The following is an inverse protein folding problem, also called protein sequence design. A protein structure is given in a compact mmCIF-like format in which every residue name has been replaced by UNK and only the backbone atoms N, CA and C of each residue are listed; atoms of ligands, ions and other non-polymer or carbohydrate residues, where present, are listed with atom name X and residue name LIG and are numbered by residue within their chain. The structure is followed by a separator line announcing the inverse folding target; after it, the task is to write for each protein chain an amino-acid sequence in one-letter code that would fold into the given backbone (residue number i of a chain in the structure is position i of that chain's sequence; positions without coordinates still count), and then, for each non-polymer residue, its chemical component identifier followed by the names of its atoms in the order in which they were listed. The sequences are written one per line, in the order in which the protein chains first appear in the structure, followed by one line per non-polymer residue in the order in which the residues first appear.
data_IF_696859558683
#
_entry.id   IF_696859558683
#
_cell.length_a   1.000
_cell.length_b   1.000
_cell.length_c   1.000
_cell.angle_alpha   90.00
_cell.angle_beta   90.00
_cell.angle_gamma   90.00
#
_symmetry.space_group_name_H-M   'P 1'
#
loop_
_entity.id
_entity.type
_entity.pdbx_description
1 polymer ?
#
# COMPACT_ATOMS: atom_id res chain seq x y z
N UNK A 1 12.36 -11.56 -20.32
CA UNK A 1 12.50 -11.12 -18.31
C UNK A 1 12.88 -12.69 -18.30
N UNK A 2 12.67 -13.61 -18.44
CA UNK A 2 13.64 -15.17 -18.50
C UNK A 2 14.93 -14.93 -18.49
N UNK A 3 15.42 -14.28 -19.33
CA UNK A 3 16.66 -13.63 -19.80
C UNK A 3 17.50 -12.86 -18.50
N UNK A 4 17.05 -11.74 -17.88
CA UNK A 4 16.96 -11.47 -16.68
C UNK A 4 17.21 -12.18 -15.61
N UNK A 5 15.99 -12.81 -15.27
CA UNK A 5 16.02 -13.81 -13.96
C UNK A 5 17.04 -14.89 -14.12
N UNK A 6 17.44 -15.34 -15.38
CA UNK A 6 18.37 -16.71 -15.86
C UNK A 6 19.64 -15.87 -15.37
N UNK A 7 19.79 -15.02 -16.10
CA UNK A 7 21.49 -14.37 -15.53
C UNK A 7 21.78 -13.99 -14.08
N UNK A 8 20.66 -13.33 -13.68
CA UNK A 8 20.83 -13.27 -11.85
C UNK A 8 20.85 -14.32 -11.15
N UNK A 9 19.76 -15.50 -11.46
CA UNK A 9 20.51 -16.68 -11.12
C UNK A 9 21.79 -17.67 -11.57
N UNK A 10 22.16 -17.55 -12.58
CA UNK A 10 23.28 -17.93 -12.62
C UNK A 10 24.76 -17.66 -11.86
N UNK A 11 24.63 -16.00 -11.75
CA UNK A 11 25.44 -15.39 -10.94
C UNK A 11 25.22 -15.85 -9.48
N UNK A 12 24.55 -16.36 -9.07
CA UNK A 12 24.47 -16.55 -7.46
C UNK A 12 24.48 -18.01 -7.53
N UNK A 13 24.33 -18.87 -8.61
CA UNK A 13 24.79 -20.39 -8.78
C UNK A 13 26.38 -20.07 -8.59
N UNK A 14 27.37 -19.46 -8.69
CA UNK A 14 28.63 -19.80 -9.34
C UNK A 14 29.37 -19.42 -8.46
N UNK A 15 29.06 -18.33 -7.12
CA UNK A 15 29.33 -17.68 -6.18
C UNK A 15 28.12 -16.95 -5.60
N UNK A 16 28.14 -17.56 -4.31
CA UNK A 16 26.96 -16.94 -3.32
C UNK A 16 27.22 -15.65 -3.07
N UNK A 17 28.12 -15.08 -2.58
CA UNK A 17 28.37 -13.84 -2.74
C UNK A 17 28.52 -12.74 -3.33
N UNK A 18 28.18 -12.99 -5.08
CA UNK A 18 28.02 -12.62 -6.27
C UNK A 18 27.06 -11.89 -5.78
N UNK A 19 27.19 -10.18 -6.57
CA UNK A 19 25.81 -8.91 -6.44
C UNK A 19 25.59 -8.82 -7.60
N UNK A 20 24.09 -8.70 -7.99
CA UNK A 20 23.79 -8.27 -9.39
C UNK A 20 24.28 -6.83 -9.19
N UNK A 21 25.17 -6.30 -10.61
CA UNK A 21 25.83 -5.42 -10.55
C UNK A 21 25.31 -4.48 -11.55
N UNK A 22 25.73 -3.18 -12.02
CA UNK A 22 25.27 -1.98 -13.31
C UNK A 22 26.01 -3.32 -14.22
N UNK A 23 26.28 -3.73 -14.44
CA UNK A 23 27.11 -4.15 -15.64
C UNK A 23 26.51 -5.36 -16.28
N UNK A 24 26.32 -6.39 -15.34
CA UNK A 24 25.63 -7.62 -15.60
C UNK A 24 24.20 -6.92 -15.81
N UNK A 25 23.46 -6.45 -15.46
CA UNK A 25 22.35 -5.49 -15.80
C UNK A 25 22.26 -5.32 -17.46
N UNK A 26 23.31 -4.38 -17.77
CA UNK A 26 23.35 -3.50 -18.86
C UNK A 26 23.28 -4.66 -20.24
N UNK A 27 24.36 -5.34 -19.91
CA UNK A 27 24.96 -6.56 -20.52
C UNK A 27 23.68 -7.24 -21.19
N UNK A 28 22.83 -7.87 -20.03
CA UNK A 28 21.47 -8.61 -20.42
C UNK A 28 20.80 -7.89 -20.84
N UNK A 29 20.40 -6.43 -20.77
CA UNK A 29 19.43 -5.61 -20.97
C UNK A 29 19.96 -5.40 -22.92
N UNK A 30 21.26 -5.16 -23.18
CA UNK A 30 21.61 -5.14 -24.23
C UNK A 30 21.70 -6.00 -25.16
N UNK A 31 21.64 -7.56 -24.65
CA UNK A 31 21.73 -8.25 -25.65
C UNK A 31 19.99 -8.81 -25.37
N UNK A 32 19.26 -8.49 -24.80
CA UNK A 32 17.53 -8.70 -24.76
C UNK A 32 16.81 -8.06 -26.15
N UNK A 33 16.27 -8.39 -26.78
CA UNK A 33 15.72 -7.82 -27.87
C UNK A 33 14.64 -6.88 -27.92
N UNK A 34 13.99 -7.00 -26.72
CA UNK A 34 12.83 -6.21 -26.09
C UNK A 34 12.76 -5.42 -25.35
N UNK A 35 14.32 -5.36 -24.63
CA UNK A 35 14.81 -4.42 -23.52
C UNK A 35 14.27 -2.52 -23.99
N UNK A 36 14.05 -2.04 -24.83
CA UNK A 36 13.24 -0.64 -25.21
C UNK A 36 11.92 -0.99 -24.55
N UNK A 37 11.20 -2.01 -24.42
CA UNK A 37 9.91 -2.02 -24.18
C UNK A 37 9.26 -2.04 -22.75
N UNK A 38 10.66 -2.20 -21.74
CA UNK A 38 10.38 -2.16 -20.37
C UNK A 38 10.57 -0.83 -19.47
N UNK A 39 10.66 -0.66 -18.55
CA UNK A 39 11.21 -0.15 -17.21
C UNK A 39 11.62 -0.61 -16.20
N UNK A 40 13.08 -0.47 -16.12
CA UNK A 40 13.71 -0.84 -14.98
C UNK A 40 14.21 0.11 -14.01
N UNK A 41 13.71 0.40 -12.44
CA UNK A 41 14.09 0.64 -11.61
C UNK A 41 14.40 -0.77 -10.61
N UNK A 42 15.82 -0.06 -9.67
CA UNK A 42 16.28 -0.66 -9.45
C UNK A 42 17.41 -0.06 -8.02
N UNK A 43 17.75 -0.59 -6.81
CA UNK A 43 18.70 -0.10 -5.91
C UNK A 43 19.97 -1.39 -6.28
N UNK A 44 20.79 -0.64 -6.52
CA UNK A 44 22.20 -1.62 -6.68
C UNK A 44 22.84 -1.80 -5.39
N UNK A 45 23.78 -2.33 -4.70
CA UNK A 45 24.75 -2.43 -3.78
C UNK A 45 25.89 -2.35 -4.01
N UNK A 46 27.06 -1.67 -4.22
CA UNK A 46 28.22 -1.61 -4.44
C UNK A 46 29.02 -2.74 -3.64
N UNK A 47 30.55 -3.19 -4.16
CA UNK A 47 30.91 -3.88 -3.04
C UNK A 47 31.12 -3.20 -1.85
N UNK A 48 31.07 -2.19 -1.15
CA UNK A 48 31.29 -0.83 -0.31
C UNK A 48 30.29 -0.96 0.65
N UNK A 49 28.68 -1.80 -0.02
CA UNK A 49 27.36 -1.06 0.42
C UNK A 49 26.79 -0.49 0.43
N UNK A 50 27.40 0.57 -0.55
CA UNK A 50 26.78 1.56 -1.16
C UNK A 50 25.67 1.56 -1.88
N UNK A 51 24.62 2.61 -1.71
CA UNK A 51 23.28 2.46 -2.15
C UNK A 51 23.23 3.03 -3.97
N UNK A 52 23.02 2.62 -4.79
CA UNK A 52 23.24 3.61 -6.11
C UNK A 52 21.79 3.09 -6.92
N UNK A 53 20.57 4.11 -7.24
CA UNK A 53 19.78 4.04 -8.21
C UNK A 53 20.33 3.63 -9.37
N UNK A 54 19.85 2.25 -9.69
CA UNK A 54 19.50 1.83 -11.22
C UNK A 54 18.67 2.32 -11.83
N UNK A 55 18.61 2.91 -13.12
CA UNK A 55 17.32 3.37 -14.15
C UNK A 55 17.67 2.97 -15.66
N UNK A 56 16.47 2.15 -15.95
CA UNK A 56 16.69 1.63 -17.35
C UNK A 56 15.20 2.39 -18.39
N UNK A 57 15.60 2.74 -19.78
CA UNK A 57 14.56 3.80 -20.25
C UNK A 57 14.77 4.71 -19.55
N UNK A 58 13.63 5.83 -20.51
CA UNK A 58 13.17 7.08 -19.87
C UNK A 58 12.77 6.65 -18.62
N UNK A 59 13.00 7.51 -17.29
CA UNK A 59 12.07 7.84 -16.11
C UNK A 59 12.08 9.42 -15.82
N UNK A 60 10.90 9.50 -15.08
CA UNK A 60 11.08 10.47 -14.38
C UNK A 60 11.73 10.82 -13.13
N UNK A 61 12.33 11.61 -13.05
CA UNK A 61 13.16 11.88 -11.61
C UNK A 61 12.58 12.83 -11.03
N UNK A 62 11.84 12.58 -10.08
CA UNK A 62 11.07 13.88 -8.40
C UNK A 62 12.25 14.43 -7.37
N UNK A 63 12.86 15.51 -7.39
CA UNK A 63 13.88 15.81 -6.56
C UNK A 63 12.62 16.24 -5.27
N UNK A 64 12.68 15.95 -3.89
CA UNK A 64 11.55 16.18 -2.77
C UNK A 64 12.21 16.79 -1.92
N UNK A 65 11.62 17.63 -0.94
CA UNK A 65 12.11 18.43 0.00
C UNK A 65 12.08 17.24 1.44
N UNK A 66 11.03 16.20 1.28
CA UNK A 66 10.88 15.42 2.61
C UNK A 66 11.23 13.73 2.29
N UNK A 67 11.54 13.03 1.05
CA UNK A 67 11.32 12.16 0.59
C UNK A 67 13.20 11.82 -0.30
N UNK A 68 13.51 12.66 -0.25
CA UNK A 68 15.08 12.48 -1.16
C UNK A 68 14.28 12.72 -2.96
N UNK A 69 15.52 11.86 -3.81
CA UNK A 69 15.26 11.40 -4.95
C UNK A 69 13.87 10.77 -5.40
N UNK A 70 12.68 10.63 -5.93
CA UNK A 70 11.66 9.39 -6.31
C UNK A 70 12.05 9.65 -8.16
N UNK A 71 12.26 8.33 -7.78
CA UNK A 71 11.98 7.90 -9.80
C UNK A 71 10.56 6.94 -10.09
N UNK A 72 9.86 6.96 -11.08
CA UNK A 72 9.33 7.07 -11.44
C UNK A 72 9.04 6.34 -13.33
N UNK A 73 8.29 5.35 -13.28
CA UNK A 73 8.47 4.69 -14.82
C UNK A 73 7.12 4.46 -15.27
N UNK A 74 6.78 4.03 -16.52
CA UNK A 74 5.41 2.97 -17.05
C UNK A 74 4.07 4.18 -17.67
N UNK A 75 3.39 3.51 -17.52
CA UNK A 75 2.10 4.42 -17.65
C UNK A 75 1.57 5.26 -16.91
N UNK A 76 1.85 4.91 -15.96
CA UNK A 76 1.33 5.38 -14.41
C UNK A 76 2.06 6.84 -14.24
N UNK A 77 3.30 6.95 -14.49
CA UNK A 77 4.27 8.22 -14.25
C UNK A 77 3.98 9.24 -13.92
N UNK A 78 3.34 10.11 -14.66
CA UNK A 78 2.89 11.14 -14.25
C UNK A 78 1.25 11.66 -12.99
N UNK A 79 0.93 10.36 -12.75
CA UNK A 79 -0.16 9.92 -12.13
C UNK A 79 0.29 9.79 -10.63
N UNK A 80 1.54 8.87 -10.26
CA UNK A 80 2.74 8.61 -9.58
C UNK A 80 3.36 10.22 -9.24
N UNK A 81 3.91 10.96 -9.93
CA UNK A 81 4.78 11.85 -10.29
C UNK A 81 3.37 13.21 -9.11
N UNK A 82 2.16 13.69 -9.43
CA UNK A 82 1.28 14.41 -8.74
C UNK A 82 1.26 14.10 -7.49
N UNK A 83 0.98 12.79 -7.13
CA UNK A 83 0.77 11.95 -5.81
C UNK A 83 2.14 12.38 -4.85
N UNK A 84 3.06 12.01 -5.36
CA UNK A 84 4.63 12.55 -4.64
C UNK A 84 4.57 14.17 -4.53
N UNK A 85 4.58 14.90 -5.35
CA UNK A 85 4.47 16.29 -5.38
C UNK A 85 3.70 16.59 -4.12
N UNK A 86 2.48 16.04 -4.41
CA UNK A 86 0.89 16.46 -3.10
C UNK A 86 1.47 15.85 -1.95
N UNK A 87 2.01 14.91 -1.66
CA UNK A 87 2.46 14.44 -0.09
C UNK A 87 3.63 15.07 0.45
N UNK A 88 4.64 16.27 -0.59
CA UNK A 88 5.50 16.55 -0.26
C UNK A 88 5.22 17.75 0.28
N UNK A 89 4.30 18.33 -0.71
CA UNK A 89 4.18 19.59 -0.23
C UNK A 89 2.57 19.55 0.93
N UNK A 90 2.15 18.46 1.43
CA UNK A 90 1.22 18.53 2.58
C UNK A 90 1.98 18.75 3.82
N UNK A 91 3.53 18.02 3.85
CA UNK A 91 4.36 17.94 4.24
C UNK A 91 4.75 19.46 4.75
N UNK A 92 5.57 20.16 3.73
CA UNK A 92 5.74 21.59 3.61
C UNK A 92 4.76 21.92 4.71
N UNK A 93 3.44 21.87 3.96
CA UNK A 93 2.33 23.07 4.68
C UNK A 93 2.43 22.43 6.45
N UNK A 94 2.60 21.33 6.73
CA UNK A 94 2.62 20.51 8.24
C UNK A 94 3.65 21.15 9.50
N UNK A 95 4.29 21.90 8.20
CA UNK A 95 5.77 21.99 9.23
C UNK A 95 6.77 21.07 9.89
N UNK A 96 6.81 20.28 7.89
CA UNK A 96 7.73 19.21 8.69
C UNK A 96 7.52 17.76 8.48
N UNK A 97 8.34 16.85 9.01
CA UNK A 97 7.74 15.62 8.93
C UNK A 97 7.69 15.50 10.84
N UNK A 98 7.53 15.11 11.40
CA UNK A 98 7.00 14.80 12.81
C UNK A 98 7.81 13.32 13.28
N UNK A 99 9.00 13.71 13.92
CA UNK A 99 9.93 12.04 14.32
C UNK A 99 9.40 11.45 15.31
N UNK A 100 8.06 11.62 15.61
CA UNK A 100 7.20 10.55 16.27
C UNK A 100 6.50 9.26 15.79
N UNK A 101 6.62 9.20 14.47
CA UNK A 101 6.16 8.41 13.55
C UNK A 101 6.91 7.53 13.52
N UNK A 102 6.16 6.31 14.17
CA UNK A 102 6.79 5.15 14.10
C UNK A 102 6.97 4.37 12.71
N UNK A 103 7.19 5.11 11.54
CA UNK A 103 7.16 4.98 10.02
C UNK A 103 7.95 5.93 9.86
N UNK A 104 8.72 5.66 8.85
CA UNK A 104 9.83 6.56 8.28
C UNK A 104 8.86 7.50 6.90
N UNK A 105 9.43 8.75 6.60
CA UNK A 105 9.05 9.56 5.70
C UNK A 105 8.48 8.77 4.28
N UNK A 106 9.29 8.01 4.32
CA UNK A 106 9.78 7.19 2.56
C UNK A 106 8.18 5.80 2.57
N UNK A 107 8.08 5.07 3.70
CA UNK A 107 7.01 4.46 4.12
C UNK A 107 5.92 5.45 3.90
N UNK A 108 5.33 6.16 4.93
CA UNK A 108 4.19 7.11 4.80
C UNK A 108 4.31 7.46 3.17
N UNK A 109 4.90 7.73 2.59
CA UNK A 109 4.75 8.09 1.03
C UNK A 109 4.20 6.67 0.39
N UNK A 110 4.94 5.45 0.14
CA UNK A 110 4.90 4.53 -0.32
C UNK A 110 3.18 4.05 -0.11
N UNK A 111 3.16 4.13 1.43
CA UNK A 111 1.24 4.22 1.94
C UNK A 111 0.35 4.51 1.16
N UNK A 112 0.94 5.76 0.99
CA UNK A 112 -0.36 6.93 0.57
C UNK A 112 -0.54 7.11 -0.86
N UNK A 113 0.37 6.37 -1.36
CA UNK A 113 0.50 5.98 -3.14
C UNK A 113 -0.22 5.01 -2.88
N UNK A 114 -0.08 3.89 -2.37
CA UNK A 114 -1.07 2.73 -2.11
C UNK A 114 -2.73 2.81 -1.82
N UNK A 115 -2.98 3.44 -0.77
CA UNK A 115 -3.67 3.90 -0.39
C UNK A 115 -4.84 5.09 -1.52
N UNK A 116 -4.60 5.61 -2.24
CA UNK A 116 -4.81 6.48 -3.21
C UNK A 116 -5.31 5.86 -4.73
N UNK A 117 -3.92 4.98 -4.75
CA UNK A 117 -4.49 3.91 -5.66
C UNK A 117 -5.68 2.76 -5.78
N UNK A 118 -5.70 1.80 -4.44
CA UNK A 118 -6.73 2.00 -4.29
C UNK A 118 -7.97 2.22 -4.17
N UNK A 119 -8.28 3.09 -3.85
CA UNK A 119 -9.48 4.06 -3.50
C UNK A 119 -10.07 4.33 -4.79
N UNK A 120 -9.31 4.74 -5.83
CA UNK A 120 -9.30 4.28 -7.34
C UNK A 120 -9.74 3.49 -8.28
N UNK A 121 -8.94 2.58 -7.81
CA UNK A 121 -9.20 1.33 -8.37
C UNK A 121 -10.54 0.82 -8.33
N UNK A 122 -11.42 1.20 -7.24
CA UNK A 122 -12.61 0.89 -7.11
C UNK A 122 -12.76 -1.08 -6.92
N UNK A 123 -13.72 -1.34 -6.15
CA UNK A 123 -13.85 -3.19 -6.10
C UNK A 123 -14.53 -3.46 -7.82
N UNK A 124 -14.73 -4.76 -8.10
CA UNK A 124 -15.19 -5.41 -9.33
C UNK A 124 -15.81 -4.83 -9.82
N UNK A 125 -17.00 -3.83 -8.99
CA UNK A 125 -18.32 -3.12 -9.60
C UNK A 125 -17.86 -1.60 -10.54
N UNK A 126 -16.59 -0.99 -10.10
CA UNK A 126 -16.61 0.27 -10.08
C UNK A 126 -15.31 1.15 -10.34
N UNK A 127 -14.50 0.22 -11.36
CA UNK A 127 -13.14 0.13 -11.43
C UNK A 127 -12.62 0.32 -13.69
N UNK A 128 -14.01 0.57 -14.15
CA UNK A 128 -13.48 0.24 -15.27
C UNK A 128 -13.91 1.45 -15.96
N UNK A 129 -13.59 3.10 -15.24
CA UNK A 129 -14.24 4.34 -15.62
C UNK A 129 -12.74 5.40 -16.43
N UNK A 130 -13.33 5.70 -17.72
CA UNK A 130 -11.49 6.60 -18.41
C UNK A 130 -10.95 7.38 -16.95
N UNK A 131 -9.55 6.79 -17.13
CA UNK A 131 -8.83 7.60 -16.32
C UNK A 131 -8.55 6.90 -14.71
N UNK A 132 -9.15 5.82 -14.17
CA UNK A 132 -9.00 4.90 -13.36
C UNK A 132 -7.32 4.56 -13.37
N UNK A 133 -6.70 3.92 -12.15
CA UNK A 133 -5.60 3.41 -12.46
C UNK A 133 -5.76 1.92 -13.27
N UNK A 134 -6.45 0.86 -13.11
CA UNK A 134 -6.94 0.09 -14.21
C UNK A 134 -7.12 0.37 -15.56
N UNK A 135 -7.58 1.47 -15.73
CA UNK A 135 -7.81 2.04 -17.30
C UNK A 135 -6.35 2.46 -17.67
N UNK A 136 -5.40 3.35 -17.00
CA UNK A 136 -4.28 2.99 -17.59
C UNK A 136 -2.77 2.29 -17.15
N UNK A 137 -3.24 1.06 -17.13
CA UNK A 137 -2.60 0.01 -16.67
C UNK A 137 -1.86 0.22 -15.39
N UNK A 138 -1.61 1.31 -14.38
CA UNK A 138 -1.62 1.33 -13.43
C UNK A 138 -2.51 1.39 -12.38
N UNK A 139 -3.10 0.14 -11.86
CA UNK A 139 -3.57 -0.27 -11.27
C UNK A 139 -2.99 -1.29 -10.13
N UNK A 140 -3.60 -1.78 -9.01
CA UNK A 140 -2.84 -2.49 -8.08
C UNK A 140 -2.12 -2.17 -6.74
N UNK A 141 -2.67 -2.86 -5.57
CA UNK A 141 -1.72 -2.38 -4.51
C UNK A 141 -0.46 -2.41 -5.17
N UNK A 142 0.58 -1.46 -4.51
CA UNK A 142 2.10 -1.26 -4.86
C UNK A 142 2.50 -1.51 -3.51
N UNK A 143 2.98 -3.11 -3.77
CA UNK A 143 3.67 -3.56 -2.66
C UNK A 143 5.45 -2.65 -2.34
N UNK A 144 5.58 -2.56 -1.40
CA UNK A 144 7.02 -1.65 -0.71
C UNK A 144 7.42 -2.47 -0.14
N UNK A 145 8.94 -2.38 -0.06
CA UNK A 145 9.86 -3.21 1.16
C UNK A 145 11.06 -2.65 1.22
N UNK A 146 11.17 -2.38 2.54
CA UNK A 146 12.46 -1.71 3.13
C UNK A 146 13.57 -2.62 2.86
N UNK A 147 14.80 -2.06 1.79
CA UNK A 147 16.10 -3.08 1.93
C UNK A 147 16.45 -2.95 2.41
N UNK A 148 16.66 -3.79 3.68
CA UNK A 148 17.91 -3.41 4.74
C UNK A 148 18.72 -4.96 4.73
N UNK A 149 20.22 -5.01 5.18
CA UNK A 149 21.04 -5.75 4.98
C UNK A 149 20.65 -6.94 5.34
N UNK A 150 19.88 -7.06 6.33
CA UNK A 150 19.26 -7.96 7.08
C UNK A 150 18.08 -8.57 5.94
N UNK A 151 17.68 -8.40 5.06
CA UNK A 151 16.38 -9.00 3.88
C UNK A 151 15.39 -7.83 4.07
N UNK A 152 14.23 -8.42 3.18
CA UNK A 152 13.08 -7.77 3.20
C UNK A 152 12.02 -8.15 4.47
N UNK A 153 11.58 -7.01 4.99
CA UNK A 153 11.27 -7.03 5.98
C UNK A 153 9.04 -7.13 5.38
N UNK A 154 8.13 -8.04 6.01
CA UNK A 154 6.83 -8.20 5.44
C UNK A 154 6.06 -6.08 5.47
N UNK A 155 5.65 -5.88 4.85
CA UNK A 155 4.61 -4.91 5.16
C UNK A 155 3.62 -4.97 6.44
N UNK A 156 3.60 -4.01 7.54
CA UNK A 156 2.89 -4.16 8.62
C UNK A 156 0.87 -4.34 8.17
N UNK A 157 0.70 -4.83 8.74
CA UNK A 157 -0.99 -4.99 8.59
C UNK A 157 -1.41 -3.50 9.24
N UNK A 158 -2.00 -2.60 7.70
CA UNK A 158 -2.72 -1.39 7.92
C UNK A 158 -4.57 -1.64 7.64
N UNK A 159 -5.19 -0.58 8.50
CA UNK A 159 -6.66 -0.20 7.71
C UNK A 159 -6.56 1.41 7.61
N UNK A 160 -6.97 1.56 5.97
CA UNK A 160 -7.31 2.40 5.49
C UNK A 160 -8.57 3.19 5.40
N UNK A 161 -8.87 4.06 6.43
CA UNK A 161 -9.86 4.77 6.28
C UNK A 161 -10.57 5.96 5.51
N UNK A 162 -11.34 6.17 4.31
CA UNK A 162 -11.61 6.99 3.64
C UNK A 162 -13.37 7.82 4.02
N UNK A 163 -13.15 8.38 4.72
CA UNK A 163 -13.81 9.89 5.36
C UNK A 163 -14.60 10.96 4.70
N UNK A 164 -15.64 10.94 3.93
CA UNK A 164 -16.13 12.35 3.35
C UNK A 164 -16.80 12.99 4.32
N UNK A 165 -16.97 14.33 3.95
CA UNK A 165 -17.57 15.22 4.61
C UNK A 165 -18.57 15.94 3.87
N UNK A 166 -19.99 15.46 4.02
CA UNK A 166 -20.68 15.87 2.86
C UNK A 166 -22.41 16.54 3.81
N UNK A 167 -22.96 17.59 3.74
CA UNK A 167 -24.23 17.61 4.24
C UNK A 167 -24.04 17.43 5.50
N UNK A 168 -23.43 17.76 6.03
CA UNK A 168 -23.18 18.37 7.52
C UNK A 168 -22.46 16.50 8.63
N UNK A 169 -22.74 15.54 7.51
CA UNK A 169 -22.72 13.98 7.70
C UNK A 169 -21.17 13.76 7.80
N UNK A 170 -20.90 12.61 8.43
CA UNK A 170 -19.78 12.05 8.37
C UNK A 170 -19.64 10.69 7.63
N UNK A 171 -19.22 10.61 6.07
CA UNK A 171 -19.72 9.27 5.75
C UNK A 171 -18.50 8.39 4.98
N UNK A 172 -18.31 7.59 5.60
CA UNK A 172 -17.39 7.00 5.72
C UNK A 172 -17.66 6.13 3.64
N UNK A 173 -16.57 6.02 2.50
CA UNK A 173 -16.24 6.12 2.13
C UNK A 173 -15.84 4.97 1.33
N UNK A 174 -14.82 4.61 2.02
CA UNK A 174 -13.77 2.98 1.60
C UNK A 174 -13.32 2.78 2.73
N UNK A 175 -13.04 1.70 3.30
CA UNK A 175 -12.10 1.13 4.25
C UNK A 175 -11.80 -0.08 3.24
N UNK A 176 -9.69 -0.30 3.58
CA UNK A 176 -9.38 -1.31 2.71
C UNK A 176 -8.47 -1.50 3.93
N UNK A 177 -8.55 -2.85 4.75
CA UNK A 177 -7.61 -3.95 5.37
C UNK A 177 -6.45 -4.84 4.75
N UNK A 178 -5.39 -4.06 4.77
CA UNK A 178 -4.73 -4.59 3.72
C UNK A 178 -3.63 -5.42 4.86
N UNK A 179 -3.18 -6.59 4.41
CA UNK A 179 -2.00 -7.35 5.43
C UNK A 179 -1.15 -8.39 4.26
N UNK A 180 -0.07 -8.46 4.53
CA UNK A 180 0.62 -9.14 3.96
C UNK A 180 0.96 -10.66 4.17
N UNK A 181 0.96 -11.78 4.16
CA UNK A 181 1.03 -13.02 4.53
C UNK A 181 2.12 -13.70 4.09
N UNK A 182 2.80 -14.30 4.38
CA UNK A 182 4.11 -15.33 4.40
C UNK A 182 3.20 -16.47 3.67
N UNK A 183 3.68 -17.61 2.66
CA UNK A 183 3.66 -18.27 2.02
C UNK A 183 4.82 -18.95 2.86
N UNK A 184 4.42 -20.07 3.73
CA UNK A 184 4.49 -21.34 4.22
C UNK A 184 5.53 -22.28 3.15
N UNK A 185 4.47 -22.77 2.11
CA UNK A 185 4.89 -23.84 1.71
C UNK A 185 5.99 -23.41 0.51
N UNK A 186 6.13 -22.06 0.18
CA UNK A 186 7.18 -22.07 -0.80
C UNK A 186 8.34 -21.77 -0.58
N UNK A 187 8.53 -21.49 0.92
CA UNK A 187 9.67 -21.36 1.84
C UNK A 187 10.58 -22.89 1.72
N UNK A 188 9.51 -23.47 1.61
CA UNK A 188 10.51 -24.93 1.77
C UNK A 188 11.24 -24.89 0.28
N UNK A 189 10.89 -24.23 -0.49
CA UNK A 189 12.15 -24.48 -1.75
C UNK A 189 13.26 -23.11 -1.80
N UNK A 190 14.60 -23.54 -1.23
CA UNK A 190 15.64 -22.95 -1.43
C UNK A 190 16.20 -21.84 -2.38
N UNK A 191 15.18 -21.65 -3.60
CA UNK A 191 15.19 -21.21 -4.67
C UNK A 191 14.34 -20.04 -4.85
N UNK A 192 13.50 -19.65 -4.32
CA UNK A 192 12.88 -18.55 -4.32
C UNK A 192 13.71 -17.26 -4.15
N UNK A 193 13.27 -16.08 -4.96
CA UNK A 193 13.16 -14.84 -4.32
C UNK A 193 13.11 -14.47 -3.34
N UNK A 194 13.14 -13.36 -2.05
CA UNK A 194 12.55 -13.81 -0.84
C UNK A 194 10.76 -13.38 -0.92
N UNK A 195 10.90 -12.12 -2.52
CA UNK A 195 9.57 -11.40 -2.51
C UNK A 195 8.37 -12.39 -2.92
N UNK A 196 8.59 -13.58 -3.12
CA UNK A 196 8.00 -14.30 -3.70
C UNK A 196 7.03 -15.55 -2.44
N UNK A 197 8.06 -15.27 -0.97
CA UNK A 197 7.08 -16.04 -0.08
C UNK A 197 6.07 -15.04 0.15
N UNK A 198 5.50 -14.20 -0.12
CA UNK A 198 4.53 -13.47 0.28
C UNK A 198 3.57 -13.41 -0.41
N UNK A 199 2.45 -13.35 0.17
CA UNK A 199 1.13 -12.83 -0.84
C UNK A 199 0.19 -11.19 0.10
N UNK A 200 -0.34 -10.58 -1.07
CA UNK A 200 -1.06 -9.33 -0.18
C UNK A 200 -2.26 -9.81 -0.43
N UNK A 201 -2.64 -9.91 0.62
CA UNK A 201 -4.52 -9.79 0.87
C UNK A 201 -4.76 -8.39 0.93
N UNK A 202 -6.25 -7.80 0.49
CA UNK A 202 -6.83 -6.77 0.81
C UNK A 202 -8.31 -6.73 1.21
N UNK A 203 -8.71 -6.48 2.20
CA UNK A 203 -10.14 -6.54 2.23
C UNK A 203 -10.85 -4.97 2.19
N UNK A 204 -11.40 -4.97 0.94
CA UNK A 204 -12.22 -3.54 0.75
C UNK A 204 -13.76 -4.39 1.64
N UNK A 205 -13.77 -3.83 3.15
CA UNK A 205 -15.08 -3.73 3.95
C UNK A 205 -15.63 -2.75 3.75
N UNK A 206 -15.28 -1.57 3.46
CA UNK A 206 -16.29 -0.48 3.50
C UNK A 206 -16.99 -0.25 1.74
N UNK A 207 -17.77 -0.74 1.23
CA UNK A 207 -18.19 -0.96 -0.43
C UNK A 207 -18.95 0.00 -0.29
N UNK A 208 -20.20 -0.10 0.48
CA UNK A 208 -21.13 0.69 0.72
C UNK A 208 -20.67 1.96 1.74
N UNK A 209 -21.49 3.39 1.62
CA UNK A 209 -21.17 3.98 2.37
C UNK A 209 -21.91 3.85 2.93
N UNK A 210 -20.88 4.57 4.83
CA UNK A 210 -21.36 4.21 6.09
C UNK A 210 -21.13 5.76 6.97
N UNK A 211 -22.79 6.25 7.22
CA UNK A 211 -22.50 6.80 8.06
C UNK A 211 -22.17 6.80 9.45
N UNK A 212 -21.36 7.43 9.86
CA UNK A 212 -21.09 7.52 11.37
C UNK A 212 -21.59 8.32 11.94
N UNK A 213 -22.87 8.09 13.08
CA UNK A 213 -23.75 8.43 13.70
C UNK A 213 -22.67 9.68 14.82
N UNK A 214 -22.70 10.81 14.52
CA UNK A 214 -22.23 12.22 15.54
C UNK A 214 -22.63 11.63 16.81
N UNK A 215 -23.47 10.84 17.57
CA UNK A 215 -23.62 11.09 18.34
C UNK A 215 -22.71 9.39 19.23
N UNK A 216 -22.20 9.23 18.81
CA UNK A 216 -21.64 8.01 19.46
C UNK A 216 -20.93 8.32 20.49
N UNK A 217 -21.55 7.61 21.60
CA UNK A 217 -20.42 6.75 22.94
C UNK A 217 -19.38 6.53 22.53
N UNK A 218 -17.91 7.12 22.86
CA UNK A 218 -17.05 6.51 22.78
C UNK A 218 -16.97 5.50 24.02
N UNK A 219 -17.50 4.59 23.62
CA UNK A 219 -16.40 2.92 24.70
C UNK A 219 -15.22 2.73 23.84
N UNK A 220 -15.05 1.56 24.61
CA UNK A 220 -13.27 1.23 23.75
C UNK A 220 -13.49 0.78 22.55
N UNK A 221 -14.29 0.39 21.92
CA UNK A 221 -14.37 -0.29 20.94
C UNK A 221 -15.60 0.59 20.13
N UNK A 222 -15.65 1.20 18.86
CA UNK A 222 -16.27 2.13 18.24
C UNK A 222 -16.14 0.60 17.14
N UNK A 223 -17.93 -0.07 16.71
CA UNK A 223 -17.86 -1.16 15.90
C UNK A 223 -18.64 -0.86 14.31
N UNK A 224 -17.80 -1.03 13.53
CA UNK A 224 -18.26 -1.00 12.43
C UNK A 224 -19.02 -2.01 11.35
N UNK A 225 -19.79 -2.45 11.37
CA UNK A 225 -20.35 -3.64 10.56
C UNK A 225 -21.05 -3.26 9.11
N UNK A 226 -20.16 -3.67 8.42
CA UNK A 226 -20.42 -3.67 6.97
C UNK A 226 -21.99 -4.17 6.01
N UNK A 227 -22.10 -4.14 5.26
CA UNK A 227 -23.25 -4.70 5.30
C UNK A 227 -22.60 -6.02 3.42
N UNK A 228 -21.53 -5.53 2.95
CA UNK A 228 -21.08 -5.71 1.91
C UNK A 228 -19.11 -6.17 2.44
N UNK A 229 -18.42 -7.23 2.32
CA UNK A 229 -17.20 -6.80 2.17
C UNK A 229 -16.65 -8.01 0.95
N UNK A 230 -16.08 -7.33 0.30
CA UNK A 230 -14.96 -8.00 -0.86
C UNK A 230 -13.38 -8.21 -0.81
N UNK A 231 -12.94 -9.41 -1.07
CA UNK A 231 -11.57 -9.11 -0.75
C UNK A 231 -10.80 -9.29 -2.21
N UNK A 232 -9.78 -9.05 -1.82
CA UNK A 232 -8.71 -9.40 -3.41
C UNK A 232 -7.32 -9.67 -2.83
N UNK A 233 -6.99 -10.68 -3.52
CA UNK A 233 -5.55 -11.58 -2.95
C UNK A 233 -5.04 -11.13 -4.19
N UNK A 234 -3.86 -11.05 -3.78
CA UNK A 234 -2.86 -10.41 -4.80
C UNK A 234 -2.00 -11.16 -4.59
N UNK A 235 -1.34 -11.79 -5.73
CA UNK A 235 -0.03 -12.78 -5.94
C UNK A 235 1.16 -12.30 -6.30
N UNK A 236 2.48 -12.55 -5.99
CA UNK A 236 3.75 -12.08 -6.27
C UNK A 236 3.79 -11.91 -7.81
N UNK A 237 4.16 -10.73 -8.23
CA UNK A 237 4.42 -10.74 -10.04
C UNK A 237 5.58 -12.06 -10.43
N UNK A 238 6.59 -12.14 -10.21
CA UNK A 238 7.41 -12.89 -10.64
C UNK A 238 6.86 -14.31 -9.64
N UNK A 239 6.91 -15.03 -10.38
CA UNK A 239 6.34 -16.36 -10.22
C UNK A 239 7.17 -17.69 -10.67
N UNK A 240 8.08 -18.32 -10.25
CA UNK A 240 8.77 -19.45 -10.81
C UNK A 240 8.44 -19.98 -12.16
N UNK A 241 7.06 -20.50 -12.03
CA UNK A 241 6.29 -21.71 -13.06
C UNK A 241 5.86 -20.81 -14.15
N UNK A 242 6.42 -19.54 -14.18
CA UNK A 242 5.57 -18.60 -15.29
C UNK A 242 5.94 -19.36 -16.54
N UNK A 243 5.49 -20.27 -17.43
CA UNK A 243 5.34 -20.55 -18.62
C UNK A 243 4.38 -19.38 -19.48
N UNK A 244 4.51 -18.97 -21.03
CA UNK A 244 3.77 -17.76 -21.39
C UNK A 244 2.78 -18.33 -21.42
N UNK A 245 1.87 -19.71 -20.91
CA UNK A 245 0.97 -19.48 -21.03
C UNK A 245 -0.16 -19.39 -19.41
N UNK A 246 0.80 -19.19 -18.17
CA UNK A 246 0.25 -18.97 -17.14
C UNK A 246 0.26 -17.83 -16.46
N UNK A 247 0.80 -16.77 -17.47
CA UNK A 247 0.47 -15.73 -17.58
C UNK A 247 -0.96 -15.03 -17.27
N UNK A 248 -1.68 -15.58 -18.14
CA UNK A 248 -3.21 -15.99 -18.36
C UNK A 248 -4.17 -16.21 -16.76
N UNK A 249 -3.51 -16.68 -15.66
CA UNK A 249 -3.42 -17.09 -14.63
C UNK A 249 -3.49 -15.95 -13.30
N UNK A 250 -4.81 -15.21 -13.42
CA UNK A 250 -4.97 -13.96 -12.37
C UNK A 250 -3.92 -14.08 -11.88
N UNK A 251 -2.96 -13.25 -11.29
CA UNK A 251 -2.05 -12.49 -10.17
C UNK A 251 -2.90 -11.93 -8.77
N UNK A 252 -4.27 -11.36 -9.79
CA UNK A 252 -5.32 -10.49 -8.42
C UNK A 252 -6.37 -12.29 -8.43
N UNK A 253 -7.19 -12.36 -7.10
CA UNK A 253 -8.05 -13.16 -7.15
C UNK A 253 -9.13 -12.28 -7.05
N UNK A 254 -10.52 -11.95 -7.06
CA UNK A 254 -11.24 -11.11 -6.36
C UNK A 254 -12.40 -11.60 -6.24
N UNK A 255 -12.94 -11.58 -4.83
CA UNK A 255 -14.58 -12.13 -4.75
C UNK A 255 -15.19 -11.36 -3.46
N UNK A 256 -16.34 -11.47 -3.35
CA UNK A 256 -17.28 -11.32 -2.14
C UNK A 256 -16.91 -12.07 -0.77
N UNK A 257 -16.50 -11.95 0.34
CA UNK A 257 -16.43 -12.09 1.41
C UNK A 257 -17.66 -13.43 1.63
N UNK A 258 -17.82 -14.37 2.20
CA UNK A 258 -18.90 -15.12 2.34
C UNK A 258 -18.94 -15.39 4.00
N UNK A 259 -20.45 -15.58 4.55
CA UNK A 259 -20.61 -15.78 5.97
C UNK A 259 -19.25 -16.75 6.60
N UNK A 260 -19.83 -18.27 5.58
CA UNK A 260 -18.64 -19.14 5.93
C UNK A 260 -16.87 -18.66 6.16
N UNK A 261 -16.27 -17.96 4.97
CA UNK A 261 -15.23 -17.20 5.31
C UNK A 261 -14.61 -16.24 6.30
N UNK A 262 -15.89 -15.10 6.11
CA UNK A 262 -15.50 -14.45 7.62
C UNK A 262 -15.30 -15.19 8.77
N UNK A 263 -16.43 -16.26 9.07
CA UNK A 263 -15.97 -16.99 10.95
C UNK A 263 -14.74 -17.70 10.41
N UNK A 264 -14.49 -17.87 9.50
CA UNK A 264 -12.80 -19.24 9.16
C UNK A 264 -11.45 -18.11 9.64
N UNK A 265 -11.45 -17.24 8.69
CA UNK A 265 -10.21 -16.00 8.98
C UNK A 265 -10.79 -15.06 10.18
N UNK A 266 -11.93 -14.35 10.85
CA UNK A 266 -12.02 -13.72 11.46
C UNK A 266 -12.66 -13.82 12.80
N UNK A 267 -13.05 -15.13 12.91
CA UNK A 267 -13.39 -16.03 14.09
C UNK A 267 -12.43 -15.39 15.57
N UNK A 268 -11.36 -15.42 15.71
CA UNK A 268 -10.52 -14.78 16.45
C UNK A 268 -10.41 -13.10 16.09
N UNK A 269 -10.20 -12.10 16.39
CA UNK A 269 -10.34 -11.03 16.35
C UNK A 269 -8.66 -11.25 15.87
N UNK A 270 -8.37 -10.40 14.62
CA UNK A 270 -7.30 -9.73 14.27
C UNK A 270 -6.81 -8.51 14.65
N UNK A 271 -5.52 -7.84 15.35
CA UNK A 271 -5.03 -6.77 16.19
C UNK A 271 -4.59 -6.51 14.70
N UNK A 272 -4.60 -4.82 14.77
CA UNK A 272 -4.15 -3.82 13.56
C UNK A 272 -3.84 -2.55 14.36
N UNK A 273 -2.03 -3.44 14.61
CA UNK A 273 -1.19 -1.93 15.08
C UNK A 273 -1.75 -0.07 14.46
N UNK A 274 -1.96 -0.28 13.19
CA UNK A 274 -1.83 0.65 12.04
C UNK A 274 -3.13 1.20 11.62
N UNK A 275 -4.13 1.93 11.39
CA UNK A 275 -4.69 2.99 10.88
C UNK A 275 -4.42 4.45 10.50
N UNK A 276 -4.77 4.51 8.91
CA UNK A 276 -5.11 5.61 8.21
C UNK A 276 -5.91 6.22 8.07
N UNK A 277 -6.47 7.69 8.21
CA UNK A 277 -7.53 8.29 8.52
C UNK A 277 -7.48 9.46 7.15
N UNK A 278 -8.19 8.71 6.26
CA UNK A 278 -8.06 9.75 5.01
C UNK A 278 -9.22 10.77 4.94
N UNK A 279 -9.37 12.11 5.84
CA UNK A 279 -10.75 12.96 5.71
C UNK A 279 -11.01 13.57 4.72
N UNK A 280 -12.07 13.84 3.84
CA UNK A 280 -12.06 14.92 2.84
C UNK A 280 -13.33 15.68 2.54
N UNK A 281 -13.47 17.00 2.08
CA UNK A 281 -14.52 17.66 1.81
C UNK A 281 -14.88 17.62 0.27
N UNK A 282 -14.13 17.15 -0.21
CA UNK A 282 -13.70 16.68 -1.58
C UNK A 282 -13.34 18.10 -2.70
N UNK A 283 -13.21 19.29 -1.71
CA UNK A 283 -11.64 20.14 -2.64
C UNK A 283 -10.38 19.86 -1.75
N UNK A 284 -10.84 19.61 -0.48
CA UNK A 284 -9.26 19.18 0.30
C UNK A 284 -9.29 17.85 1.11
N UNK A 285 -8.17 17.42 1.04
CA UNK A 285 -8.02 16.58 2.25
C UNK A 285 -6.79 16.22 2.94
N UNK A 286 -7.24 16.11 4.16
CA UNK A 286 -6.22 15.77 5.34
C UNK A 286 -5.79 14.05 5.71
N UNK A 287 -5.00 13.58 5.67
CA UNK A 287 -4.83 12.56 6.01
C UNK A 287 -3.63 12.07 7.43
N UNK A 288 -4.51 11.29 8.27
CA UNK A 288 -3.04 10.99 9.46
C UNK A 288 -3.26 9.69 9.76
N UNK A 289 -1.77 9.48 9.65
CA UNK A 289 -1.63 7.72 10.03
C UNK A 289 -1.14 7.51 11.89
N UNK A 290 -1.66 6.52 12.18
CA UNK A 290 -2.10 6.05 13.67
C UNK A 290 -1.05 5.36 13.81
N UNK A 291 -0.29 4.73 14.78
CA UNK A 291 0.52 3.32 15.16
C UNK A 291 0.05 3.27 16.76
N UNK A 292 -0.08 2.38 16.80
CA UNK A 292 0.04 1.64 18.47
C UNK A 292 1.22 0.84 18.66
N UNK A 293 1.65 1.51 20.04
CA UNK A 293 2.95 0.31 20.09
C UNK A 293 2.72 -0.82 20.52
N UNK A 294 3.35 -1.97 20.96
CA UNK A 294 3.70 -3.28 21.54
C UNK A 294 2.88 -3.32 22.25
N UNK A 295 2.61 -2.72 23.61
CA UNK A 295 2.06 -2.22 24.71
C UNK A 295 1.07 -2.06 25.10
N UNK A 296 0.53 -0.93 23.98
CA UNK A 296 -0.99 -0.43 23.97
C UNK A 296 -2.03 -1.20 23.02
N UNK A 297 -3.19 -0.93 23.32
CA UNK A 297 -4.34 -1.62 22.85
C UNK A 297 -4.19 -1.00 21.33
N UNK A 298 -4.31 -2.03 20.09
CA UNK A 298 -4.63 -2.23 19.14
C UNK A 298 -4.91 -0.88 18.66
N UNK A 299 -4.67 -0.03 17.28
CA UNK A 299 -5.64 0.63 16.66
C UNK A 299 -6.59 0.69 15.94
N UNK A 300 -7.09 -0.58 15.63
CA UNK A 300 -8.02 -1.59 15.50
C UNK A 300 -8.48 -3.10 15.42
N UNK A 301 -9.10 -3.52 15.28
CA UNK A 301 -9.17 -4.73 15.13
C UNK A 301 -10.32 -5.33 13.99
N UNK A 302 -9.89 -6.32 13.49
CA UNK A 302 -11.17 -7.19 12.35
C UNK A 302 -11.17 -8.55 13.14
N UNK A 303 -12.87 -8.73 13.23
CA UNK A 303 -13.15 -9.65 13.58
C UNK A 303 -14.54 -10.00 12.38
N UNK A 304 -15.11 -10.92 12.91
CA UNK A 304 -16.26 -11.77 12.33
C UNK A 304 -17.52 -11.31 13.47
N UNK A 305 -18.83 -10.84 13.11
CA UNK A 305 -19.94 -10.25 14.06
C UNK A 305 -21.38 -11.47 12.78
N UNK A 306 -21.74 -11.80 13.73
CA UNK A 306 -23.31 -12.19 12.28
C UNK A 306 -22.57 -12.43 11.07
N UNK A 307 -22.05 -13.39 11.09
CA UNK A 307 -21.74 -14.09 9.64
C UNK A 307 -20.59 -12.76 8.93
N UNK A 308 -20.89 -11.98 9.29
CA UNK A 308 -20.18 -10.25 8.72
C UNK A 308 -18.28 -10.00 9.03
N UNK A 309 -17.93 -9.69 8.16
CA UNK A 309 -16.51 -9.00 8.78
C UNK A 309 -16.88 -7.27 9.49
N UNK A 310 -16.12 -7.28 10.70
CA UNK A 310 -16.55 -5.86 11.13
C UNK A 310 -15.14 -5.60 11.61
N UNK A 311 -15.37 -4.05 11.44
CA UNK A 311 -14.30 -3.30 11.73
C UNK A 311 -14.35 -2.84 13.28
N UNK A 312 -13.56 -2.51 14.01
CA UNK A 312 -13.10 -1.67 15.65
C UNK A 312 -12.29 -1.37 15.77
N UNK A 313 -12.86 -0.06 16.20
CA UNK A 313 -11.64 1.09 15.96
C UNK A 313 -11.28 1.66 17.28
N UNK A 314 -10.34 1.78 18.26
CA UNK A 314 -10.17 2.19 19.13
C UNK A 314 -10.76 4.08 19.41
N UNK A 315 -10.83 3.86 20.73
CA UNK A 315 -11.11 5.57 21.06
C UNK A 315 -9.92 6.46 20.66
N UNK A 316 -8.29 6.19 20.36
CA UNK A 316 -7.41 6.96 19.89
C UNK A 316 -7.67 7.03 18.43
N UNK A 317 -8.21 6.20 17.75
CA UNK A 317 -8.51 6.73 16.08
C UNK A 317 -9.85 6.95 15.92
N UNK A 318 -10.40 7.33 16.90
CA UNK A 318 -11.79 8.13 16.61
C UNK A 318 -11.46 9.51 17.03
N UNK A 319 -11.16 9.84 18.76
CA UNK A 319 -10.48 11.00 18.18
C UNK A 319 -9.59 11.54 17.93
N UNK A 320 -8.56 11.22 16.90
CA UNK A 320 -8.04 11.16 15.58
C UNK A 320 -8.64 12.14 14.52
N UNK A 321 -10.17 10.92 14.20
CA UNK A 321 -11.17 11.50 13.52
C UNK A 321 -11.66 12.73 13.58
N UNK A 322 -11.98 12.89 15.09
CA UNK A 322 -12.63 14.36 14.87
C UNK A 322 -11.85 15.39 14.84
N UNK A 323 -10.34 15.48 15.46
CA UNK A 323 -9.53 16.46 15.40
C UNK A 323 -9.18 16.65 13.82
N UNK A 324 -9.27 15.77 13.04
CA UNK A 324 -9.20 16.11 11.31
C UNK A 324 -10.37 16.78 10.83
N UNK A 325 -11.55 16.04 11.45
CA UNK A 325 -12.78 16.88 10.95
C UNK A 325 -13.12 18.59 11.61
N UNK A 326 -12.36 18.67 12.75
CA UNK A 326 -12.36 20.00 13.55
C UNK A 326 -11.17 20.74 12.66
N UNK A 327 -10.36 20.66 12.14
CA UNK A 327 -9.60 21.01 11.54
C UNK A 327 -9.83 21.21 10.21
N UNK A 328 -10.53 20.69 9.43
CA UNK A 328 -11.00 20.98 8.27
C UNK A 328 -12.39 21.72 8.22
N UNK A 329 -13.36 21.73 9.29
CA UNK A 329 -14.68 22.84 9.26
C UNK A 329 -14.42 23.83 9.84
N UNK A 330 -14.01 23.58 10.60
CA UNK A 330 -12.97 25.38 11.25
C UNK A 330 -12.20 26.15 10.38
N UNK A 331 -12.74 27.36 10.70
CA UNK A 331 -12.23 28.78 10.16
C UNK A 331 -10.60 28.54 10.46
N UNK A 332 -9.70 28.64 9.66
CA UNK A 332 -8.50 29.06 9.79
C UNK A 332 -8.36 30.48 10.38
N UNK A 333 -8.78 30.93 11.87
CA UNK A 333 -7.97 32.34 12.05
C UNK A 333 -7.04 32.67 11.35
N UNK A 334 -7.28 33.99 10.82
CA UNK A 334 -6.04 34.74 10.09
C UNK A 334 -5.54 34.96 11.04
N UNK A 335 -4.39 34.66 11.57
CA UNK A 335 -3.52 34.98 12.14
C UNK A 335 -3.07 36.77 11.88
N UNK A 336 -3.41 37.47 11.10
CA UNK A 336 -3.11 38.97 10.83
C UNK A 336 -3.10 39.54 12.11
N UNK A 337 -1.68 39.56 12.59
CA UNK A 337 -0.83 41.14 13.59
C UNK A 337 0.69 41.06 13.11
#
# INVERSE_FOLDING_TARGET
MDELSSAFRNTHQFNETARVDRKLIDRVLRDAGRAMEFWLLGVLIDEKGNREAYTHNAVKRIDTDFFGTCYVAGSGADLIEKMIKQADHRLLKAGGWRDGAHISATEDLAENISCEMLYRESDYRNGMDVNTPIAVGCGGFYEWYAVLPQGIEPMRSRVDIHVRIRDKKLLITRIHFCEQMENKEVKLIDMSLPSQDYYLSIYNIGLKTHEIPLQLELGDWTTIIPEETAAVLIQAFFNIEDSVESLNKKSRLSASVSAEMAKRLFHNPVDVPRVRIIVSTGKTAITRGLISLPDEQSSAQIKEINGRVALCLSQKVMFALVELVAHLILPKETSGS
#
